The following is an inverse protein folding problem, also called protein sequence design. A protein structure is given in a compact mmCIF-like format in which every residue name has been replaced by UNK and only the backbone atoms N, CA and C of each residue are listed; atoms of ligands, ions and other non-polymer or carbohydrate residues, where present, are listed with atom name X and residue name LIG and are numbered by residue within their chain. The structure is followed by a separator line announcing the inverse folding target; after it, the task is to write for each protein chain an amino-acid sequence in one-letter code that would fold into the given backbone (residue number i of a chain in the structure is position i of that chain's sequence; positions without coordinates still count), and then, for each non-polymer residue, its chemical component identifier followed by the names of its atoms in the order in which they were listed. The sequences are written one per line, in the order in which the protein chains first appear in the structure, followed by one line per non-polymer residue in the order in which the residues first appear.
data_IF_317757642286
#
_entry.id   IF_317757642286
#
_cell.length_a   1.000
_cell.length_b   1.000
_cell.length_c   1.000
_cell.angle_alpha   90.00
_cell.angle_beta   90.00
_cell.angle_gamma   90.00
#
_symmetry.space_group_name_H-M   'P 1'
#
loop_
_entity.id
_entity.type
_entity.pdbx_description
1 polymer ?
#
# COMPACT_ATOMS: atom_id res chain seq x y z
N UNK A 1 3.36 -18.42 5.74
CA UNK A 1 2.20 -17.83 6.78
C UNK A 1 1.94 -16.28 6.00
N UNK A 2 2.27 -15.88 4.99
CA UNK A 2 1.66 -14.54 4.35
C UNK A 2 0.73 -14.81 3.51
N UNK A 3 -0.14 -16.00 2.89
CA UNK A 3 -0.97 -15.75 1.87
C UNK A 3 -2.15 -15.40 2.87
N UNK A 4 -2.65 -15.93 3.90
CA UNK A 4 -4.28 -15.54 4.76
C UNK A 4 -3.90 -14.12 5.00
N UNK A 5 -3.13 -13.84 5.60
CA UNK A 5 -2.85 -12.02 5.83
C UNK A 5 -3.47 -10.84 4.83
N UNK A 6 -2.83 -11.34 3.44
CA UNK A 6 -3.19 -10.72 2.18
C UNK A 6 -4.79 -10.56 2.12
N UNK A 7 -5.74 -12.09 2.02
CA UNK A 7 -6.90 -11.45 2.10
C UNK A 7 -7.86 -11.06 3.34
N UNK A 8 -7.10 -10.84 4.38
CA UNK A 8 -7.55 -9.91 5.92
C UNK A 8 -7.25 -8.19 5.33
N UNK A 9 -6.62 -8.06 3.94
CA UNK A 9 -6.63 -6.65 3.57
C UNK A 9 -7.91 -6.62 2.70
N UNK A 10 -8.37 -5.37 3.50
CA UNK A 10 -9.53 -4.45 2.38
C UNK A 10 -9.01 -4.57 0.66
N UNK A 11 -9.95 -4.54 -0.13
CA UNK A 11 -9.19 -4.46 -1.46
C UNK A 11 -8.38 -3.12 -1.95
N UNK A 12 -8.91 -2.44 -1.17
CA UNK A 12 -8.60 -1.16 -1.34
C UNK A 12 -6.97 -0.25 -1.55
N UNK A 13 -6.79 -1.04 0.40
CA UNK A 13 -5.27 -1.26 0.60
C UNK A 13 -4.38 -2.58 -0.12
N UNK A 14 -4.98 -3.31 -0.71
CA UNK A 14 -4.56 -4.59 -1.75
C UNK A 14 -4.15 -3.65 -2.82
N UNK A 15 -4.72 -2.90 -3.57
CA UNK A 15 -4.88 -2.00 -4.40
C UNK A 15 -3.46 -0.79 -4.03
N UNK A 16 -3.34 -0.51 -3.05
CA UNK A 16 -2.59 0.54 -2.44
C UNK A 16 -0.95 0.21 -2.71
N UNK A 17 -1.00 -1.28 -1.65
CA UNK A 17 0.45 -1.75 -1.90
C UNK A 17 1.05 -2.41 -3.32
N UNK A 18 -0.36 -2.82 -3.97
CA UNK A 18 0.29 -3.05 -5.57
C UNK A 18 0.55 -1.68 -6.64
N UNK A 19 0.05 -0.81 -6.07
CA UNK A 19 0.51 0.54 -6.87
C UNK A 19 1.84 1.12 -6.20
N UNK A 20 1.97 1.24 -4.81
CA UNK A 20 3.42 1.51 -4.23
C UNK A 20 4.32 0.33 -4.62
N UNK A 21 4.36 -1.14 -4.63
CA UNK A 21 4.91 -1.75 -5.62
C UNK A 21 5.60 -1.58 -7.05
N UNK A 22 4.37 -1.59 -7.99
CA UNK A 22 4.45 -0.86 -9.66
C UNK A 22 5.32 0.10 -9.70
N UNK A 23 5.79 0.98 -8.94
CA UNK A 23 6.00 2.41 -8.68
C UNK A 23 7.23 2.64 -8.31
N UNK A 24 8.54 1.29 -7.58
CA UNK A 24 9.37 0.82 -7.24
C UNK A 24 10.05 2.26 -6.40
N UNK A 25 9.17 2.60 -5.62
CA UNK A 25 9.88 4.01 -4.32
C UNK A 25 10.13 5.21 -4.71
N UNK A 26 9.84 6.23 -4.17
CA UNK A 26 8.77 6.98 -2.89
C UNK A 26 7.50 7.52 -3.70
N UNK A 27 6.33 7.20 -3.15
CA UNK A 27 4.96 7.72 -3.58
C UNK A 27 4.72 8.58 -3.01
N UNK A 28 4.32 10.53 -3.40
CA UNK A 28 3.73 11.39 -2.66
C UNK A 28 2.30 10.82 -2.72
N UNK A 29 1.37 11.27 -1.10
CA UNK A 29 0.28 10.70 -0.79
C UNK A 29 -0.86 11.64 -1.93
N UNK A 30 -0.63 13.19 -2.50
CA UNK A 30 -1.50 13.27 -3.63
C UNK A 30 -1.23 12.49 -4.77
N UNK A 31 0.02 11.87 -5.07
CA UNK A 31 0.01 11.13 -6.41
C UNK A 31 -1.12 10.14 -6.44
N UNK A 32 -0.50 9.16 -5.10
CA UNK A 32 -1.48 8.38 -4.48
C UNK A 32 -3.15 8.33 -4.68
N UNK A 33 -3.67 9.66 -4.26
CA UNK A 33 -4.76 9.94 -3.70
C UNK A 33 -5.28 10.11 -5.58
N UNK A 34 -4.68 10.84 -6.72
CA UNK A 34 -5.16 11.31 -7.95
C UNK A 34 -5.40 9.52 -8.14
N UNK A 35 -4.66 8.19 -8.49
CA UNK A 35 -4.89 7.20 -9.05
C UNK A 35 -6.19 6.74 -8.31
N UNK A 36 -5.73 6.77 -6.85
CA UNK A 36 -6.92 6.02 -6.17
C UNK A 36 -8.68 6.55 -5.94
N UNK A 37 -8.47 8.42 -6.41
CA UNK A 37 -9.77 9.12 -6.32
C UNK A 37 -10.31 8.84 -7.98
N UNK A 38 -9.59 8.08 -8.92
CA UNK A 38 -10.45 7.23 -9.87
C UNK A 38 -11.38 6.60 -9.55
N UNK A 39 -10.84 5.81 -8.53
CA UNK A 39 -11.70 4.76 -7.75
C UNK A 39 -12.34 4.69 -6.48
N UNK A 40 -13.06 5.79 -6.36
CA UNK A 40 -13.94 6.61 -4.96
C UNK A 40 -13.08 7.14 -3.83
N UNK A 41 -12.98 8.73 -3.50
CA UNK A 41 -13.23 9.14 -2.04
C UNK A 41 -11.63 9.08 -1.65
N UNK A 42 -11.43 10.82 -1.36
CA UNK A 42 -10.21 11.35 -1.08
C UNK A 42 -9.76 11.27 0.38
N UNK A 43 -11.09 11.16 1.28
CA UNK A 43 -10.49 11.10 3.04
C UNK A 43 -10.08 9.84 3.33
N UNK A 44 -10.38 8.82 2.26
CA UNK A 44 -10.25 7.11 2.97
C UNK A 44 -8.51 6.66 2.74
N UNK A 45 -7.84 7.38 2.42
CA UNK A 45 -6.11 7.11 1.51
C UNK A 45 -5.51 6.94 2.98
N UNK A 46 -5.59 8.43 3.64
CA UNK A 46 -4.98 8.40 4.84
C UNK A 46 -5.04 8.05 6.05
N UNK A 47 -6.23 6.77 6.38
CA UNK A 47 -6.39 5.77 7.19
C UNK A 47 -5.92 4.74 6.55
N UNK A 48 -6.00 4.32 5.67
CA UNK A 48 -5.61 3.12 4.74
C UNK A 48 -4.19 3.34 5.36
N UNK A 49 -3.12 4.15 4.83
CA UNK A 49 -1.80 3.99 4.76
C UNK A 49 -1.44 4.06 6.57
N UNK A 50 -2.36 4.68 7.39
CA UNK A 50 -2.07 4.54 9.24
C UNK A 50 -2.24 2.75 9.01
N UNK A 51 -3.43 2.16 8.88
CA UNK A 51 -3.34 1.15 8.86
C UNK A 51 -2.51 0.37 9.05
N UNK A 52 -2.36 0.11 7.14
CA UNK A 52 -1.03 -0.39 7.00
C UNK A 52 0.04 -0.47 7.63
N UNK A 53 0.53 1.32 8.07
CA UNK A 53 1.57 1.56 9.08
C UNK A 53 1.74 1.06 10.06
N UNK A 54 0.59 0.28 11.08
CA UNK A 54 0.16 -0.34 12.06
C UNK A 54 0.75 -1.82 11.92
N UNK A 55 0.27 -2.21 10.89
CA UNK A 55 0.53 -3.53 10.09
C UNK A 55 1.95 -4.04 9.84
N UNK A 56 3.10 -2.55 9.93
CA UNK A 56 4.39 -2.71 9.67
C UNK A 56 4.58 -3.07 7.74
N UNK A 57 3.52 -2.70 7.06
CA UNK A 57 3.52 -2.94 5.79
C UNK A 57 4.22 -1.47 4.92
N UNK A 58 4.08 -0.62 5.83
CA UNK A 58 4.77 0.88 5.01
C UNK A 58 5.01 1.45 5.94
N UNK A 59 5.99 2.96 6.13
CA UNK A 59 6.46 3.85 6.87
C UNK A 59 6.60 4.67 5.71
N UNK A 60 6.53 6.02 6.63
CA UNK A 60 6.60 7.31 5.95
C UNK A 60 7.96 7.77 6.07
N UNK A 61 8.48 8.52 4.96
CA UNK A 61 9.71 9.34 4.41
C UNK A 61 9.32 10.60 4.50
N UNK A 62 9.40 11.67 5.16
CA UNK A 62 8.68 12.56 5.06
C UNK A 62 7.16 13.18 4.42
N UNK A 63 7.38 13.50 2.98
CA UNK A 63 6.02 13.70 2.22
C UNK A 63 5.87 12.76 1.36
N UNK A 64 6.61 10.98 2.04
CA UNK A 64 6.43 9.95 1.04
C UNK A 64 5.73 9.23 1.76
N UNK A 65 5.89 7.62 1.18
CA UNK A 65 5.13 6.57 1.65
C UNK A 65 5.66 5.17 1.20
N UNK A 66 6.69 4.05 1.92
CA UNK A 66 7.54 3.44 1.51
C UNK A 66 7.27 1.97 1.64
N UNK A 67 7.59 1.04 1.08
CA UNK A 67 6.48 -0.10 1.90
C UNK A 67 7.93 -0.53 2.75
N UNK A 68 7.94 -1.65 3.46
CA UNK A 68 8.83 -2.27 4.78
C UNK A 68 9.07 -3.53 3.83
N UNK A 69 10.61 -3.87 4.11
CA UNK A 69 10.78 -5.18 3.84
C UNK A 69 9.97 -6.30 4.03
N UNK A 70 8.66 -6.41 5.03
CA UNK A 70 7.60 -7.38 5.11
C UNK A 70 6.60 -6.88 4.11
N UNK A 71 5.77 -5.52 3.56
CA UNK A 71 5.34 -5.23 2.43
C UNK A 71 5.82 -5.35 1.12
N UNK A 72 7.20 -5.44 0.93
CA UNK A 72 7.71 -6.17 -0.63
C UNK A 72 7.32 -7.46 -0.66
N UNK A 73 7.70 -8.63 0.44
CA UNK A 73 8.04 -9.49 0.39
C UNK A 73 6.60 -10.18 0.40
N UNK A 74 5.84 -9.33 1.16
CA UNK A 74 3.99 -9.61 0.71
C UNK A 74 3.42 -9.76 -0.88
N UNK A 75 4.12 -8.65 -1.18
CA UNK A 75 3.84 -8.53 -2.92
C UNK A 75 4.64 -9.46 -4.08
N UNK A 76 5.93 -9.68 -3.60
CA UNK A 76 6.64 -10.52 -4.16
C UNK A 76 6.29 -12.31 -4.34
N UNK A 77 5.70 -12.28 -3.12
CA UNK A 77 4.51 -13.21 -3.02
C UNK A 77 3.68 -13.98 -4.02
N UNK A 78 2.97 -13.05 -4.49
CA UNK A 78 1.71 -12.59 -5.28
C UNK A 78 2.13 -12.24 -6.55
N UNK A 79 3.48 -11.45 -7.51
CA UNK A 79 3.65 -11.16 -8.41
C UNK A 79 4.65 -12.34 -9.20
N UNK A 80 5.25 -13.20 -8.29
CA UNK A 80 5.77 -14.48 -8.99
C UNK A 80 4.97 -15.47 -9.45
N UNK A 81 3.79 -15.62 -9.91
CA UNK A 81 2.80 -16.32 -10.84
C UNK A 81 2.60 -15.69 -12.03
#
# INVERSE_FOLDING_TARGET
MANGFWYSLPPRQQELLLSMHKQQYPLHPQKLEERVSKAQTRDITNEDLQTLRQMGLVYPTGPFWNLTKEGQRLLEYRCNC
#
